data_IF_087666975596
#
_entry.id   IF_087666975596
#
_cell.length_a   1.000
_cell.length_b   1.000
_cell.length_c   1.000
_cell.angle_alpha   90.00
_cell.angle_beta   90.00
_cell.angle_gamma   90.00
#
_symmetry.space_group_name_H-M   'P 1'
#
loop_
_entity.id
_entity.type
_entity.pdbx_description
1 polymer ?
#
# COMPACT_ATOMS: atom_id res chain seq x y z
N UNK A 1 -2.68 -7.89 -15.22
CA UNK A 1 -2.13 -7.81 -13.41
C UNK A 1 -2.89 -8.36 -11.99
N UNK A 2 -2.47 -8.55 -11.43
CA UNK A 2 -3.25 -9.33 -9.85
C UNK A 2 -3.38 -7.18 -9.12
N UNK A 3 -4.51 -7.30 -8.76
CA UNK A 3 -4.64 -5.94 -7.91
C UNK A 3 -5.16 -6.71 -6.40
N UNK A 4 -4.49 -6.64 -5.28
CA UNK A 4 -4.99 -7.38 -3.95
C UNK A 4 -5.67 -6.24 -3.14
N UNK A 5 -6.44 -6.76 -2.46
CA UNK A 5 -6.65 -5.41 -1.14
C UNK A 5 -6.77 -6.63 0.02
N UNK A 6 -5.38 -5.85 0.59
CA UNK A 6 -5.25 -6.55 1.82
C UNK A 6 -5.13 -6.01 3.45
N UNK A 7 -5.74 -6.81 4.39
CA UNK A 7 -6.08 -6.26 6.01
C UNK A 7 -4.79 -5.98 6.70
N UNK A 8 -3.60 -6.10 5.88
CA UNK A 8 -2.79 -6.03 7.32
C UNK A 8 -2.56 -4.36 7.46
N UNK A 9 -2.22 -4.13 9.10
CA UNK A 9 -2.35 -2.84 9.34
C UNK A 9 -1.54 -2.77 10.89
N UNK A 10 -0.36 -3.97 11.07
CA UNK A 10 0.11 -3.86 11.92
C UNK A 10 1.26 -5.07 11.75
N UNK A 11 2.29 -4.33 12.59
CA UNK A 11 3.54 -5.60 11.62
C UNK A 11 3.64 -6.94 11.54
N UNK A 12 2.74 -7.53 12.72
CA UNK A 12 2.54 -9.04 11.99
C UNK A 12 1.79 -9.34 11.06
N UNK A 13 0.81 -8.43 10.55
CA UNK A 13 0.21 -8.44 9.63
C UNK A 13 0.71 -8.27 8.00
N UNK A 14 1.66 -7.25 8.74
CA UNK A 14 2.97 -6.96 7.33
C UNK A 14 3.91 -7.82 7.21
N UNK A 15 4.36 -8.58 8.19
CA UNK A 15 5.20 -9.77 8.15
C UNK A 15 4.32 -11.07 7.68
N UNK A 16 3.35 -11.21 7.93
CA UNK A 16 2.32 -12.14 7.27
C UNK A 16 2.34 -11.94 5.62
N UNK A 17 1.88 -10.91 5.22
CA UNK A 17 1.85 -10.25 3.53
C UNK A 17 3.38 -10.24 3.19
N UNK A 18 4.18 -10.29 4.17
CA UNK A 18 5.79 -10.16 2.99
C UNK A 18 5.88 -11.22 2.58
N UNK A 19 5.88 -11.98 3.49
CA UNK A 19 5.73 -14.07 3.48
C UNK A 19 5.01 -15.01 2.08
N UNK A 20 3.63 -13.38 2.00
CA UNK A 20 2.82 -14.57 0.97
C UNK A 20 3.47 -13.74 -0.18
N UNK A 21 3.84 -12.56 -0.55
CA UNK A 21 4.35 -11.96 -1.56
C UNK A 21 5.78 -12.83 -1.63
N UNK A 22 6.40 -12.85 -0.77
CA UNK A 22 7.80 -13.70 -1.54
C UNK A 22 7.22 -15.24 -1.71
N UNK A 23 6.41 -15.92 -1.30
CA UNK A 23 6.28 -16.38 -1.73
C UNK A 23 5.58 -16.92 -2.83
N UNK A 24 4.64 -16.13 -3.47
CA UNK A 24 3.85 -15.93 -4.76
C UNK A 24 4.10 -15.42 -5.63
N UNK A 25 4.95 -14.20 -5.19
CA UNK A 25 4.82 -13.48 -6.40
C UNK A 25 6.41 -12.51 -6.57
N UNK A 26 7.22 -13.59 -6.40
CA UNK A 26 8.55 -13.46 -6.01
C UNK A 26 9.34 -12.85 -7.91
N UNK A 27 8.87 -13.25 -8.79
CA UNK A 27 9.02 -12.83 -10.05
C UNK A 27 8.76 -11.59 -10.55
N UNK A 28 7.68 -11.01 -10.25
CA UNK A 28 6.68 -10.14 -10.26
C UNK A 28 7.46 -8.66 -10.08
N UNK A 29 6.70 -7.83 -10.68
CA UNK A 29 6.96 -6.07 -10.02
C UNK A 29 5.52 -6.17 -9.04
N UNK A 30 6.44 -5.75 -7.59
CA UNK A 30 5.46 -5.63 -6.39
C UNK A 30 5.39 -3.76 -6.03
N UNK A 31 3.69 -3.41 -6.41
CA UNK A 31 3.70 -2.13 -6.40
C UNK A 31 2.98 -2.29 -4.96
N UNK A 32 3.34 -1.19 -3.98
CA UNK A 32 2.51 -0.72 -2.87
C UNK A 32 1.33 0.23 -2.89
N UNK A 33 0.48 0.35 -2.14
CA UNK A 33 0.30 1.66 -1.41
C UNK A 33 -0.35 1.16 -0.71
N UNK A 34 0.11 2.06 0.22
CA UNK A 34 0.06 1.88 1.98
C UNK A 34 -0.14 3.17 2.13
N UNK A 35 -1.33 3.48 3.51
CA UNK A 35 -1.45 4.11 4.43
C UNK A 35 -1.60 3.84 5.82
N UNK A 36 -1.80 4.32 7.14
CA UNK A 36 -1.99 3.78 8.10
C UNK A 36 -3.00 4.76 9.27
N UNK A 37 -3.25 4.59 10.12
CA UNK A 37 -3.43 5.35 11.48
C UNK A 37 -2.25 5.69 12.17
N UNK A 38 -2.11 6.77 12.45
CA UNK A 38 -1.31 7.35 13.27
C UNK A 38 -0.62 6.42 14.67
N UNK A 39 -1.05 5.60 15.06
CA UNK A 39 -0.75 4.47 16.09
C UNK A 39 0.54 3.51 15.28
N UNK A 40 0.80 2.41 16.16
CA UNK A 40 2.22 2.09 16.43
C UNK A 40 2.86 1.71 15.29
N UNK A 41 4.65 1.31 15.77
CA UNK A 41 5.56 0.97 14.51
C UNK A 41 5.68 0.92 13.11
N UNK A 42 4.65 2.44 12.60
CA UNK A 42 4.62 2.71 11.39
C UNK A 42 6.29 2.35 10.60
N UNK A 43 7.47 3.00 10.84
CA UNK A 43 9.06 2.99 10.63
C UNK A 43 9.06 1.22 10.50
N UNK A 44 8.60 0.51 11.00
CA UNK A 44 8.83 -0.59 11.22
C UNK A 44 7.95 -2.04 10.31
N UNK A 45 6.52 -0.95 9.79
CA UNK A 45 5.37 -1.49 8.62
C UNK A 45 6.53 -1.21 7.18
N UNK A 46 6.80 0.03 7.46
CA UNK A 46 7.18 0.90 6.14
C UNK A 46 9.07 -0.35 5.74
N UNK A 47 9.85 -0.40 6.73
CA UNK A 47 11.12 -1.16 6.52
C UNK A 47 10.58 -2.81 6.11
N UNK A 48 9.54 -3.53 6.22
CA UNK A 48 9.24 -4.82 5.71
C UNK A 48 8.76 -4.74 4.46
N UNK A 49 7.92 -3.47 4.25
CA UNK A 49 6.90 -3.14 3.09
C UNK A 49 8.35 -3.15 1.92
N UNK A 50 9.16 -2.29 1.95
CA UNK A 50 10.95 -1.82 1.26
C UNK A 50 11.25 -3.23 0.67
N UNK A 51 10.95 -4.35 2.08
CA UNK A 51 11.86 -5.77 0.93
C UNK A 51 11.51 -5.97 0.57
N UNK A 52 9.99 -6.06 -0.17
CA UNK A 52 9.18 -6.63 -1.23
C UNK A 52 8.67 -6.06 -2.40
N UNK A 53 8.95 -4.55 -1.76
CA UNK A 53 8.11 -3.34 -2.74
C UNK A 53 9.12 -3.20 -3.83
N UNK A 54 8.96 -3.19 -5.26
CA UNK A 54 9.80 -2.12 -5.96
C UNK A 54 9.45 -0.64 -6.22
N UNK A 55 8.21 -0.68 -6.09
CA UNK A 55 7.92 0.88 -6.02
C UNK A 55 6.70 1.13 -4.55
N UNK A 56 6.66 2.02 -3.78
CA UNK A 56 5.95 1.91 -2.99
C UNK A 56 5.31 3.71 -2.57
N UNK A 57 3.79 3.49 -2.55
CA UNK A 57 3.45 4.79 -3.01
C UNK A 57 2.08 4.82 -1.16
N UNK A 58 3.06 6.20 -1.13
CA UNK A 58 1.91 6.51 0.03
C UNK A 58 1.00 7.05 -0.10
N UNK A 59 0.04 7.58 0.91
CA UNK A 59 -1.04 8.22 0.99
C UNK A 59 -1.88 8.16 2.10
N UNK A 60 -3.00 9.18 2.35
CA UNK A 60 -3.95 9.45 3.41
C UNK A 60 -5.17 9.32 3.08
N UNK A 61 -6.05 9.25 3.95
CA UNK A 61 -7.24 9.29 3.85
C UNK A 61 -8.16 9.96 4.75
N UNK A 62 -9.42 10.41 4.60
CA UNK A 62 -10.46 11.47 5.15
C UNK A 62 -10.95 10.63 6.40
N UNK A 63 -9.94 10.19 7.39
CA UNK A 63 -9.67 9.83 8.56
C UNK A 63 -9.75 10.66 10.08
N UNK A 64 -10.24 10.62 11.18
CA UNK A 64 -9.13 11.43 12.12
C UNK A 64 -7.92 10.99 12.85
N UNK A 65 -7.54 9.75 12.40
CA UNK A 65 -6.32 8.85 12.86
C UNK A 65 -5.76 8.80 11.70
N UNK A 66 -5.77 8.99 10.71
CA UNK A 66 -5.24 9.11 9.23
C UNK A 66 -3.70 9.36 9.90
N UNK A 67 -2.74 8.66 9.39
CA UNK A 67 -1.21 9.45 9.33
C UNK A 67 -0.98 10.54 7.64
N UNK A 68 -0.31 11.53 7.82
CA UNK A 68 -0.30 12.04 6.74
C UNK A 68 0.77 11.30 5.85
N UNK A 69 0.46 11.79 4.41
CA UNK A 69 1.46 10.68 3.24
C UNK A 69 2.57 10.92 3.60
N UNK A 70 3.08 12.23 3.53
CA UNK A 70 4.43 12.76 3.74
C UNK A 70 5.21 12.51 4.71
N UNK A 71 4.57 12.31 5.98
CA UNK A 71 4.88 11.64 7.16
C UNK A 71 5.19 9.96 6.93
N UNK A 72 4.42 9.28 6.05
CA UNK A 72 5.17 8.04 5.82
C UNK A 72 6.23 7.85 5.04
N UNK A 73 5.96 8.91 4.12
CA UNK A 73 7.23 8.92 2.76
C UNK A 73 8.30 9.23 3.52
N UNK A 74 8.51 9.88 4.69
CA UNK A 74 9.69 10.25 5.64
C UNK A 74 10.55 8.74 6.42
N UNK A 75 9.70 7.61 6.48
CA UNK A 75 9.80 6.81 7.03
C UNK A 75 11.16 6.03 5.63
N UNK A 76 10.58 6.11 4.81
CA UNK A 76 11.00 5.28 3.66
C UNK A 76 12.50 5.37 3.16
N UNK A 77 13.49 4.55 2.93
CA UNK A 77 14.20 4.74 2.69
C UNK A 77 14.68 4.35 1.11
N UNK A 78 13.53 3.73 0.59
CA UNK A 78 14.21 3.36 -0.94
C UNK A 78 13.58 4.74 -1.73
N UNK A 79 14.45 5.17 -2.75
CA UNK A 79 14.36 6.23 -3.71
C UNK A 79 13.03 6.09 -4.90
N UNK A 80 12.28 5.31 -5.09
CA UNK A 80 11.44 4.26 -5.47
C UNK A 80 9.82 4.20 -4.88
N UNK A 81 9.85 5.60 -4.45
CA UNK A 81 9.04 6.01 -3.76
C UNK A 81 7.78 7.19 -3.73
N UNK A 82 6.85 7.05 -4.10
CA UNK A 82 5.70 7.87 -4.60
C UNK A 82 4.67 8.46 -3.32
N UNK A 83 4.16 10.14 -3.39
CA UNK A 83 3.19 10.20 -2.27
C UNK A 83 1.99 11.39 -3.04
N UNK A 84 0.63 10.42 -2.36
CA UNK A 84 -0.17 11.14 -3.20
C UNK A 84 -0.86 10.82 -2.15
N UNK A 85 -1.43 12.38 -2.04
CA UNK A 85 -2.70 12.91 -1.01
C UNK A 85 -4.15 12.21 -1.24
N UNK A 86 -4.47 12.07 -2.79
CA UNK A 86 -5.89 11.43 -3.11
C UNK A 86 -5.21 10.11 -3.36
N UNK A 87 -6.09 8.77 -2.66
CA UNK A 87 -5.60 7.59 -2.65
C UNK A 87 -6.55 7.08 -3.83
N UNK A 88 -7.75 7.93 -4.59
CA UNK A 88 -8.49 7.49 -5.76
C UNK A 88 -7.64 7.86 -6.95
N UNK A 89 -6.73 8.72 -7.29
CA UNK A 89 -6.34 9.04 -7.78
C UNK A 89 -4.60 8.21 -8.14
N UNK A 90 -3.84 7.96 -6.83
CA UNK A 90 -3.16 7.08 -6.97
C UNK A 90 -3.41 5.74 -7.82
N UNK A 91 -4.69 5.16 -6.90
CA UNK A 91 -5.23 3.68 -7.91
C UNK A 91 -5.59 4.31 -9.21
N UNK A 92 -6.27 5.14 -9.68
CA UNK A 92 -6.92 5.25 -10.96
C UNK A 92 -5.34 5.71 -11.97
N UNK A 93 -4.36 6.28 -11.49
CA UNK A 93 -2.88 6.38 -12.34
C UNK A 93 -2.41 4.92 -12.23
N UNK A 94 -2.42 4.21 -11.15
CA UNK A 94 -1.10 3.23 -11.46
C UNK A 94 -2.34 1.99 -11.65
N UNK A 95 -3.33 1.83 -12.07
CA UNK A 95 -4.25 0.54 -12.46
C UNK A 95 -3.94 0.93 -14.34
N UNK A 96 -3.88 2.26 -14.58
CA UNK A 96 -3.62 2.56 -16.12
C UNK A 96 -2.35 1.90 -16.50
N UNK A 97 -1.40 2.06 -15.60
CA UNK A 97 0.11 1.78 -15.87
C UNK A 97 0.69 0.60 -15.59
N UNK A 98 -0.14 -0.73 -14.93
CA UNK A 98 0.34 -1.36 -14.29
C UNK A 98 0.28 -2.78 -15.38
N UNK A 99 1.21 -3.05 -15.97
CA UNK A 99 1.26 -4.30 -17.09
C UNK A 99 1.06 -5.75 -16.46
N UNK A 100 1.16 -6.83 -16.95
CA UNK A 100 0.39 -8.24 -16.59
C UNK A 100 2.07 -9.05 -15.59
N UNK A 101 3.05 -8.21 -15.53
CA UNK A 101 3.85 -8.54 -14.44
C UNK A 101 4.06 -7.92 -13.56
N UNK A 102 3.06 -6.73 -13.01
CA UNK A 102 3.12 -6.12 -11.70
C UNK A 102 1.74 -6.89 -11.29
N UNK A 103 1.99 -6.47 -9.74
CA UNK A 103 1.25 -7.11 -8.50
C UNK A 103 0.81 -5.75 -7.63
N UNK A 104 -0.21 -4.79 -7.70
CA UNK A 104 -0.53 -3.97 -7.24
C UNK A 104 -1.14 -4.13 -5.76
N UNK A 105 -0.77 -3.92 -4.84
CA UNK A 105 -1.03 -4.31 -3.73
C UNK A 105 -1.83 -3.34 -2.58
N UNK A 106 -2.68 -3.01 -2.14
CA UNK A 106 -3.35 -1.57 -1.36
C UNK A 106 -3.78 -2.14 -0.28
N UNK A 107 -3.08 -1.41 1.51
CA UNK A 107 -2.84 -2.50 2.60
C UNK A 107 -2.63 -1.02 3.92
N UNK A 108 -2.42 -1.36 4.71
CA UNK A 108 -2.24 -0.88 5.66
C UNK A 108 -3.41 -0.16 6.92
N UNK A 109 -4.62 -0.27 6.34
CA UNK A 109 -5.90 0.18 7.39
C UNK A 109 -6.79 -0.51 6.92
N UNK A 110 -7.42 -1.05 7.97
CA UNK A 110 -9.08 -1.90 7.52
C UNK A 110 -9.86 -0.96 7.35
N UNK A 111 -9.75 0.31 7.89
CA UNK A 111 -10.61 1.80 7.24
C UNK A 111 -10.36 1.78 5.98
N UNK A 112 -9.44 2.02 5.70
CA UNK A 112 -8.72 2.03 4.51
C UNK A 112 -9.23 1.61 3.33
N UNK A 113 -8.71 0.66 3.32
CA UNK A 113 -9.27 -1.13 2.62
C UNK A 113 -11.01 -1.14 2.47
N UNK A 114 -11.40 -0.65 3.37
CA UNK A 114 -12.93 -0.70 3.40
C UNK A 114 -13.45 0.24 2.61
N UNK A 115 -12.84 1.63 2.26
CA UNK A 115 -13.15 2.93 1.28
C UNK A 115 -13.04 2.25 0.03
N UNK A 116 -11.57 1.69 -0.16
CA UNK A 116 -10.93 1.17 -1.42
C UNK A 116 -11.86 0.21 -1.90
N UNK A 117 -12.88 -0.86 -1.16
CA UNK A 117 -13.47 -1.99 -1.94
C UNK A 117 -14.62 -0.75 -2.12
N UNK A 118 -15.42 0.17 -1.38
CA UNK A 118 -16.66 0.80 -1.96
C UNK A 118 -16.32 1.10 -3.31
N UNK A 119 -15.07 1.73 -3.32
CA UNK A 119 -14.64 2.87 -4.39
C UNK A 119 -14.56 1.91 -5.79
N UNK A 120 -13.66 0.90 -5.44
CA UNK A 120 -13.91 -0.17 -6.81
C UNK A 120 -15.01 -0.76 -6.94
N UNK A 121 -16.03 -1.09 -6.23
CA UNK A 121 -17.53 -1.43 -6.14
C UNK A 121 -18.12 -0.55 -6.68
N UNK A 122 -18.21 0.48 -6.97
CA UNK A 122 -18.95 1.85 -7.14
C UNK A 122 -18.31 1.90 -8.85
N UNK A 123 -17.51 1.76 -9.26
CA UNK A 123 -16.72 1.84 -11.00
C UNK A 123 -16.97 0.79 -11.64
N UNK A 124 -17.80 0.30 -11.43
CA UNK A 124 -17.88 -1.30 -12.02
C UNK A 124 -19.40 -1.27 -11.97
#
# INVERSE_FOLDING_TARGET
PDIIIDGAHNPEGIESLVKTVESHYKDKNVIVLFTALGDKQLHNMVDQLETIADEIIFTTFAFDRAISADKLASYAKKESKLVFENWKEAIDTKVEMIGENDVFIITGSLYFISEVRKYIREKN
#
